data_IF_063391727991
#
_entry.id   IF_063391727991
#
_cell.length_a   1.000
_cell.length_b   1.000
_cell.length_c   1.000
_cell.angle_alpha   90.00
_cell.angle_beta   90.00
_cell.angle_gamma   90.00
#
_symmetry.space_group_name_H-M   'P 1'
#
loop_
_entity.id
_entity.type
_entity.pdbx_description
1 polymer ?
#
# COMPACT_ATOMS: atom_id res chain seq x y z
N UNK A 1 13.12 -66.93 48.47
CA UNK A 1 14.48 -65.90 47.85
C UNK A 1 14.66 -65.69 46.55
N UNK A 2 14.68 -66.85 46.27
CA UNK A 2 14.51 -66.76 43.88
C UNK A 2 14.27 -65.77 43.72
N UNK A 3 12.83 -64.97 44.12
CA UNK A 3 12.00 -63.93 43.55
C UNK A 3 12.33 -62.43 43.62
N UNK A 4 13.12 -62.06 44.70
CA UNK A 4 13.66 -61.19 44.45
C UNK A 4 14.91 -60.59 43.63
N UNK A 5 15.70 -61.70 43.85
CA UNK A 5 17.03 -61.60 42.65
C UNK A 5 16.94 -61.07 40.79
N UNK A 6 15.63 -62.15 40.25
CA UNK A 6 14.93 -62.24 39.20
C UNK A 6 14.57 -60.87 39.16
N UNK A 7 13.28 -60.01 39.75
CA UNK A 7 13.47 -58.89 39.60
C UNK A 7 14.03 -57.58 39.63
N UNK A 8 15.34 -57.44 40.35
CA UNK A 8 16.45 -56.64 40.41
C UNK A 8 17.20 -57.13 38.51
N UNK A 9 17.00 -58.17 38.04
CA UNK A 9 17.46 -58.46 36.67
C UNK A 9 16.27 -57.36 35.61
N UNK A 10 15.24 -58.21 36.05
CA UNK A 10 14.18 -57.29 34.90
C UNK A 10 13.94 -55.65 35.05
N UNK A 11 14.68 -54.92 36.43
CA UNK A 11 14.85 -53.50 36.21
C UNK A 11 15.85 -53.04 35.40
N UNK A 12 16.58 -53.96 35.78
CA UNK A 12 18.49 -53.27 35.02
C UNK A 12 18.16 -53.92 33.85
N UNK A 13 17.30 -54.88 32.69
CA UNK A 13 17.02 -54.61 31.81
C UNK A 13 16.19 -53.76 30.94
N UNK A 14 14.85 -53.18 31.83
CA UNK A 14 14.59 -51.93 31.39
C UNK A 14 14.78 -50.76 31.76
N UNK A 15 16.10 -50.73 32.61
CA UNK A 15 16.91 -49.65 32.33
C UNK A 15 17.72 -49.57 31.32
N UNK A 16 18.28 -50.87 31.18
CA UNK A 16 19.26 -50.87 29.64
C UNK A 16 18.14 -50.40 28.62
N UNK A 17 17.00 -50.93 28.35
CA UNK A 17 16.42 -51.04 27.28
C UNK A 17 16.05 -49.23 27.23
N UNK A 18 15.48 -48.53 28.08
CA UNK A 18 15.20 -47.01 28.51
C UNK A 18 16.93 -46.47 27.72
N UNK A 19 18.25 -47.10 27.86
CA UNK A 19 19.67 -45.96 27.83
C UNK A 19 19.64 -46.31 26.46
N UNK A 20 19.35 -47.33 26.37
CA UNK A 20 20.13 -47.59 24.42
C UNK A 20 18.66 -47.27 23.33
N UNK A 21 17.34 -46.77 23.78
CA UNK A 21 16.12 -46.06 23.10
C UNK A 21 16.87 -44.44 23.04
N UNK A 22 17.63 -43.77 24.41
CA UNK A 22 17.85 -42.69 24.91
C UNK A 22 19.19 -42.28 23.93
N UNK A 23 20.06 -43.69 23.91
CA UNK A 23 21.66 -43.07 23.34
C UNK A 23 21.22 -43.46 21.22
N UNK A 24 20.35 -44.19 21.07
CA UNK A 24 20.05 -44.49 19.62
C UNK A 24 19.32 -42.71 19.50
N UNK A 25 18.14 -42.44 19.97
CA UNK A 25 18.07 -41.16 19.79
C UNK A 25 18.29 -39.96 19.87
N UNK A 26 19.87 -39.87 20.58
CA UNK A 26 20.43 -39.25 20.50
C UNK A 26 21.31 -38.94 19.34
N UNK A 27 22.17 -40.01 19.21
CA UNK A 27 22.42 -40.30 17.87
C UNK A 27 22.25 -39.74 16.40
N UNK A 28 20.75 -40.46 16.32
CA UNK A 28 20.17 -40.13 15.53
C UNK A 28 19.83 -38.14 15.59
N UNK A 29 19.41 -37.84 16.42
CA UNK A 29 19.38 -36.30 16.61
C UNK A 29 20.57 -35.73 16.08
N UNK A 30 21.64 -35.78 16.64
CA UNK A 30 23.24 -35.57 16.59
C UNK A 30 23.99 -35.99 15.07
N UNK A 31 24.09 -36.50 14.96
CA UNK A 31 24.77 -37.23 13.41
C UNK A 31 23.70 -37.09 12.52
N UNK A 32 22.66 -37.85 12.13
CA UNK A 32 21.49 -38.02 10.91
C UNK A 32 20.94 -36.67 10.88
N UNK A 33 20.37 -36.38 11.44
CA UNK A 33 19.23 -35.31 11.41
C UNK A 33 20.38 -33.83 11.94
N UNK A 34 21.71 -33.65 11.76
CA UNK A 34 22.30 -32.79 12.83
C UNK A 34 21.70 -31.28 11.64
N UNK A 35 21.84 -31.70 10.37
CA UNK A 35 21.59 -30.46 9.35
C UNK A 35 20.46 -29.85 9.41
N UNK A 36 19.57 -30.82 9.44
CA UNK A 36 18.23 -30.63 9.69
C UNK A 36 18.06 -29.83 11.48
N UNK A 37 18.09 -30.02 12.04
CA UNK A 37 18.24 -29.36 13.58
C UNK A 37 19.05 -28.34 13.63
N UNK A 38 20.16 -28.49 12.94
CA UNK A 38 21.13 -26.89 13.13
C UNK A 38 20.51 -26.03 12.27
N UNK A 39 19.97 -26.14 10.77
CA UNK A 39 19.43 -25.05 10.36
C UNK A 39 18.16 -24.52 10.80
N UNK A 40 17.48 -25.30 11.07
CA UNK A 40 16.02 -25.05 11.89
C UNK A 40 16.33 -24.38 13.52
N UNK A 41 17.79 -24.53 14.05
CA UNK A 41 17.58 -23.45 15.50
C UNK A 41 18.34 -22.52 15.20
N UNK A 42 18.70 -22.42 13.59
CA UNK A 42 19.86 -21.23 13.37
C UNK A 42 18.39 -20.50 12.39
N UNK A 43 17.44 -21.02 12.22
CA UNK A 43 16.47 -20.29 11.49
C UNK A 43 15.10 -19.84 12.36
N UNK A 44 15.32 -20.55 13.70
CA UNK A 44 14.71 -19.87 14.52
C UNK A 44 15.32 -18.98 15.87
N UNK A 45 16.16 -19.01 15.83
CA UNK A 45 17.35 -18.02 16.72
C UNK A 45 17.77 -17.09 15.78
N UNK A 46 16.96 -17.01 14.53
CA UNK A 46 17.18 -15.44 13.65
C UNK A 46 16.17 -14.33 13.66
N UNK A 47 16.16 -13.32 13.93
CA UNK A 47 14.62 -12.41 14.23
C UNK A 47 15.34 -11.25 12.64
N UNK A 48 14.63 -11.66 11.55
CA UNK A 48 14.51 -10.68 10.31
C UNK A 48 14.06 -9.78 10.48
N UNK A 49 14.18 -8.36 10.61
CA UNK A 49 14.11 -6.96 10.85
C UNK A 49 13.81 -6.12 9.65
N UNK A 50 12.50 -6.14 9.02
CA UNK A 50 12.85 -5.40 7.75
C UNK A 50 12.60 -3.70 7.75
N UNK A 51 13.41 -3.50 7.14
CA UNK A 51 13.30 -2.01 6.93
C UNK A 51 12.92 -1.03 5.84
N UNK A 52 11.70 -1.15 5.69
CA UNK A 52 11.23 -0.34 4.49
C UNK A 52 11.54 1.28 4.29
N UNK A 53 12.43 1.22 2.63
CA UNK A 53 12.42 2.31 1.95
C UNK A 53 11.53 3.26 1.80
N UNK A 54 12.11 4.79 2.19
CA UNK A 54 10.75 5.85 1.66
C UNK A 54 10.70 5.55 0.10
N UNK A 55 9.32 5.97 -0.24
CA UNK A 55 9.04 6.24 -1.37
C UNK A 55 9.64 7.86 -2.11
N UNK A 56 9.60 7.15 -3.20
CA UNK A 56 10.12 8.86 -4.47
C UNK A 56 9.12 9.47 -4.04
N UNK A 57 9.46 10.68 -4.12
CA UNK A 57 9.00 11.86 -3.87
C UNK A 57 7.99 12.11 -5.90
N UNK A 58 6.75 12.61 -5.88
CA UNK A 58 5.94 12.97 -6.92
C UNK A 58 6.47 14.69 -6.66
N UNK A 59 6.16 15.35 -8.37
CA UNK A 59 7.06 16.49 -8.69
C UNK A 59 6.09 16.93 -10.08
N UNK A 60 5.66 18.42 -9.68
CA UNK A 60 5.35 19.15 -10.75
C UNK A 60 6.48 19.14 -11.71
N UNK A 61 5.61 19.30 -12.77
CA UNK A 61 7.08 19.81 -14.04
C UNK A 61 8.02 21.60 -13.61
N UNK A 62 7.80 22.31 -12.94
CA UNK A 62 8.13 23.30 -12.45
C UNK A 62 9.17 22.63 -10.86
N UNK A 63 8.97 21.55 -10.35
CA UNK A 63 9.85 20.88 -8.70
C UNK A 63 8.82 21.35 -8.12
N UNK A 64 7.68 21.50 -7.94
CA UNK A 64 7.14 21.64 -7.01
C UNK A 64 6.67 20.47 -6.59
N UNK A 65 6.56 19.98 -5.12
CA UNK A 65 5.91 19.02 -4.74
C UNK A 65 4.52 18.81 -4.57
N UNK A 66 4.09 17.54 -5.23
CA UNK A 66 2.76 17.45 -5.01
C UNK A 66 2.52 15.87 -4.35
N UNK A 67 3.28 15.16 -4.43
CA UNK A 67 3.68 14.58 -3.17
C UNK A 67 4.55 13.74 -2.49
N UNK A 68 4.83 13.39 -0.99
CA UNK A 68 6.00 13.67 -0.18
C UNK A 68 5.50 12.29 1.14
N UNK A 69 6.74 12.36 1.45
CA UNK A 69 6.56 10.94 2.65
C UNK A 69 6.43 12.50 3.62
N UNK A 70 5.77 11.53 4.71
CA UNK A 70 5.60 12.43 6.05
C UNK A 70 5.97 10.82 7.00
N UNK A 71 6.31 11.29 8.37
CA UNK A 71 6.52 9.87 8.90
C UNK A 71 5.57 9.61 9.99
N UNK A 72 5.11 8.57 9.99
CA UNK A 72 4.12 7.78 10.48
C UNK A 72 4.33 6.45 11.84
N UNK A 73 3.74 6.38 13.03
CA UNK A 73 4.08 5.37 13.61
C UNK A 73 3.47 4.61 13.43
N UNK A 74 3.48 2.98 13.69
CA UNK A 74 2.41 1.73 14.15
C UNK A 74 2.52 1.55 15.65
N UNK A 75 1.69 1.64 16.45
CA UNK A 75 1.85 1.08 17.75
C UNK A 75 1.61 -0.27 17.69
N UNK A 76 3.34 -1.37 18.21
CA UNK A 76 3.04 -2.52 18.46
C UNK A 76 2.37 -2.96 19.69
N UNK A 77 1.80 -4.49 19.53
CA UNK A 77 1.50 -4.77 21.41
C UNK A 77 2.21 -6.36 20.89
N UNK A 78 3.10 -6.58 22.33
CA UNK A 78 3.32 -8.04 22.60
C UNK A 78 2.41 -8.46 23.32
N UNK A 79 1.46 -9.25 23.36
CA UNK A 79 0.71 -10.22 23.81
C UNK A 79 1.24 -10.60 24.91
N UNK A 80 2.19 -11.52 25.28
CA UNK A 80 2.96 -11.87 27.07
C UNK A 80 3.02 -11.05 27.48
N UNK A 81 3.22 -9.98 26.86
CA UNK A 81 3.86 -8.70 28.40
C UNK A 81 2.99 -7.57 28.34
N UNK A 82 1.76 -7.31 27.41
CA UNK A 82 0.96 -6.75 27.16
C UNK A 82 -0.24 -7.03 28.89
N UNK A 83 -0.20 -6.85 29.92
CA UNK A 83 -0.53 -6.39 31.05
C UNK A 83 -0.99 -5.33 31.39
N UNK A 84 -2.10 -4.34 31.35
CA UNK A 84 -2.39 -2.94 31.17
C UNK A 84 -3.56 -2.55 31.87
N UNK A 85 -3.88 -1.46 32.57
CA UNK A 85 -4.83 -0.87 32.53
C UNK A 85 -5.60 -0.61 31.25
N UNK A 86 -6.56 -1.26 30.90
CA UNK A 86 -7.32 -1.11 29.35
C UNK A 86 -8.13 -0.15 29.40
N UNK A 87 -8.47 0.53 30.59
CA UNK A 87 -8.43 2.18 30.58
C UNK A 87 -8.36 3.42 30.05
N UNK A 88 -7.17 3.43 31.06
CA UNK A 88 -6.11 4.36 31.12
C UNK A 88 -5.62 4.08 29.45
N UNK A 89 -5.13 3.49 28.89
CA UNK A 89 -4.56 2.54 27.40
C UNK A 89 -5.38 3.30 26.79
N UNK A 90 -6.76 3.10 26.94
CA UNK A 90 -7.99 3.82 26.13
C UNK A 90 -7.58 5.11 25.92
N UNK A 91 -8.15 5.44 27.09
CA UNK A 91 -7.78 7.05 27.02
C UNK A 91 -6.19 7.98 26.57
N UNK A 92 -5.82 7.35 26.49
CA UNK A 92 -4.49 7.42 26.11
C UNK A 92 -4.02 7.78 24.82
N UNK A 93 -4.54 6.92 23.81
CA UNK A 93 -5.10 6.80 22.56
C UNK A 93 -5.67 7.41 22.02
N UNK A 94 -6.81 8.01 22.94
CA UNK A 94 -8.23 8.30 22.43
C UNK A 94 -8.87 7.85 21.63
N UNK A 95 -9.25 5.87 21.84
CA UNK A 95 -9.67 4.96 21.47
C UNK A 95 -10.96 5.08 21.99
N UNK A 96 -11.72 4.35 21.85
CA UNK A 96 -13.11 3.25 22.34
C UNK A 96 -12.79 2.14 22.74
N UNK A 97 -13.04 1.79 24.06
CA UNK A 97 -12.73 0.27 24.54
C UNK A 97 -13.71 -1.07 23.72
N UNK A 98 -14.64 -0.56 22.62
CA UNK A 98 -15.26 -1.19 21.79
C UNK A 98 -14.14 -1.71 20.45
N UNK A 99 -13.57 -0.30 20.11
CA UNK A 99 -12.66 -0.78 19.47
C UNK A 99 -10.98 -1.51 19.88
N UNK A 100 -10.87 -0.90 21.17
CA UNK A 100 -9.39 -1.94 21.43
C UNK A 100 -9.88 -3.65 21.37
N UNK A 101 -11.26 -3.99 22.09
CA UNK A 101 -11.79 -5.14 21.82
C UNK A 101 -11.72 -6.39 20.74
N UNK A 102 -12.14 -5.39 20.01
CA UNK A 102 -12.10 -5.48 18.41
C UNK A 102 -10.75 -5.99 18.14
N UNK A 103 -9.89 -4.88 17.91
CA UNK A 103 -8.41 -5.19 17.95
C UNK A 103 -7.87 -6.06 18.17
N UNK A 104 -8.04 -6.94 19.98
CA UNK A 104 -7.27 -8.00 20.11
C UNK A 104 -7.79 -8.44 19.91
N UNK A 105 -9.53 -8.89 19.68
CA UNK A 105 -10.02 -9.90 18.90
C UNK A 105 -9.29 -10.23 17.68
N UNK A 106 -9.28 -9.78 16.73
CA UNK A 106 -8.76 -9.31 15.25
C UNK A 106 -7.19 -10.04 15.35
N UNK A 107 -6.64 -9.40 16.25
CA UNK A 107 -4.89 -10.07 16.68
C UNK A 107 -4.67 -11.61 16.82
N UNK A 108 -5.72 -11.70 17.97
CA UNK A 108 -5.77 -12.80 18.32
C UNK A 108 -6.29 -14.28 17.14
N UNK A 109 -6.65 -13.73 16.20
CA UNK A 109 -7.88 -14.44 15.11
C UNK A 109 -7.23 -15.43 14.61
N UNK A 110 -7.67 -16.65 14.34
CA UNK A 110 -7.12 -17.68 13.42
C UNK A 110 -7.01 -17.22 12.12
N UNK A 111 -7.48 -16.45 11.44
CA UNK A 111 -7.18 -15.83 10.41
C UNK A 111 -5.94 -15.08 10.25
N UNK A 112 -5.04 -14.90 11.66
CA UNK A 112 -3.97 -14.39 11.62
C UNK A 112 -2.94 -15.54 11.77
N UNK A 113 -2.35 -15.92 10.37
CA UNK A 113 -1.20 -17.09 10.28
C UNK A 113 0.18 -16.35 10.87
N UNK A 114 0.41 -14.95 11.54
CA UNK A 114 1.45 -14.56 11.96
C UNK A 114 1.11 -14.30 13.38
N UNK A 115 0.08 -15.22 13.66
CA UNK A 115 0.37 -14.43 15.29
C UNK A 115 1.32 -15.45 16.09
N UNK A 116 1.81 -14.45 17.10
CA UNK A 116 2.73 -15.13 18.52
C UNK A 116 2.16 -14.25 19.51
N UNK A 117 2.37 -14.82 20.93
CA UNK A 117 2.36 -14.64 21.83
C UNK A 117 3.46 -13.56 22.34
N UNK A 118 4.63 -14.00 21.03
CA UNK A 118 5.94 -13.55 21.59
C UNK A 118 6.80 -12.43 20.46
N UNK A 119 5.77 -12.18 19.16
CA UNK A 119 5.93 -11.49 18.40
C UNK A 119 4.98 -10.11 18.37
N UNK A 120 5.78 -8.68 18.45
CA UNK A 120 4.70 -7.76 18.17
C UNK A 120 3.57 -7.13 17.33
N UNK A 121 2.85 -7.15 17.35
CA UNK A 121 1.64 -7.30 16.32
C UNK A 121 0.88 -5.96 15.97
N UNK A 122 0.68 -5.76 15.30
CA UNK A 122 0.03 -4.35 14.52
C UNK A 122 -1.20 -4.30 15.60
N UNK A 123 -1.56 -2.56 16.29
CA UNK A 123 -2.74 -2.57 17.25
C UNK A 123 -2.88 -1.25 16.50
N UNK A 124 -2.32 -0.28 16.31
CA UNK A 124 -2.48 0.84 15.40
C UNK A 124 -1.93 1.02 14.27
N UNK A 125 -2.31 1.41 13.11
CA UNK A 125 -1.31 1.66 11.81
C UNK A 125 -1.56 2.73 11.78
N UNK A 126 -0.29 3.49 11.27
CA UNK A 126 -0.13 4.53 10.64
C UNK A 126 -0.56 5.92 11.08
N UNK A 127 0.38 6.21 12.70
CA UNK A 127 -0.63 7.23 13.54
C UNK A 127 0.52 8.01 13.01
N UNK A 128 -0.20 9.54 12.78
CA UNK A 128 0.66 10.78 12.49
C UNK A 128 1.47 11.27 13.18
N UNK A 129 2.59 11.64 12.98
CA UNK A 129 3.89 12.12 13.89
C UNK A 129 3.72 13.28 15.00
N UNK A 130 2.35 14.05 14.37
CA UNK A 130 1.61 15.19 15.63
C UNK A 130 0.92 14.39 16.83
N UNK A 131 0.01 13.24 16.19
CA UNK A 131 -1.01 12.18 17.23
C UNK A 131 0.30 11.52 18.17
N UNK A 132 1.28 11.02 17.56
CA UNK A 132 2.09 10.34 18.17
C UNK A 132 2.86 10.95 19.23
N UNK A 133 3.69 12.40 18.60
CA UNK A 133 4.41 13.51 19.90
C UNK A 133 3.67 13.48 21.00
N UNK A 134 2.61 13.17 20.76
CA UNK A 134 2.02 13.58 22.15
C UNK A 134 1.79 12.77 23.35
N UNK A 135 1.96 11.38 23.15
CA UNK A 135 1.66 10.55 23.79
C UNK A 135 3.12 9.82 23.77
N UNK A 136 3.97 9.57 23.24
CA UNK A 136 5.09 9.48 22.93
C UNK A 136 5.78 9.11 24.16
N UNK A 137 6.17 9.61 25.23
CA UNK A 137 6.68 9.37 26.57
C UNK A 137 6.12 8.71 27.62
N UNK A 138 4.32 8.71 27.17
CA UNK A 138 3.36 7.93 28.48
C UNK A 138 3.22 6.89 27.64
N UNK A 139 3.56 6.90 25.98
CA UNK A 139 3.58 5.03 25.96
C UNK A 139 4.23 4.17 26.13
N UNK A 140 5.87 4.95 26.41
CA UNK A 140 6.74 3.93 26.74
C UNK A 140 6.68 3.18 28.03
N UNK A 141 5.59 3.63 28.81
CA UNK A 141 5.43 3.08 30.33
C UNK A 141 4.57 1.77 30.33
N UNK A 142 4.11 1.83 28.75
CA UNK A 142 3.01 0.34 28.95
C UNK A 142 3.92 -0.86 28.51
N UNK A 143 4.58 -1.86 29.51
CA UNK A 143 5.29 -3.08 28.94
C UNK A 143 4.15 -3.96 27.93
N UNK A 144 5.14 -4.55 27.36
CA UNK A 144 4.69 -5.09 25.77
C UNK A 144 4.16 -3.98 24.74
N UNK A 145 3.86 -2.80 25.18
CA UNK A 145 4.01 -1.50 24.14
C UNK A 145 4.98 -1.39 23.50
N UNK A 146 5.51 -1.53 22.29
CA UNK A 146 6.51 -1.19 21.41
C UNK A 146 6.20 -0.29 20.19
N UNK A 147 6.78 0.73 18.90
CA UNK A 147 6.67 1.70 18.12
C UNK A 147 7.44 0.98 16.96
N UNK A 148 6.94 1.46 15.65
CA UNK A 148 7.44 0.75 14.56
C UNK A 148 7.48 2.09 13.80
N UNK A 149 9.16 2.87 13.53
CA UNK A 149 8.45 4.25 12.33
C UNK A 149 8.07 3.37 10.95
N UNK A 150 7.47 4.23 10.67
CA UNK A 150 7.15 4.55 9.19
C UNK A 150 6.90 5.84 8.43
N UNK A 151 6.67 5.40 6.64
CA UNK A 151 6.09 6.36 6.18
C UNK A 151 5.08 6.42 5.63
N UNK A 152 4.21 7.26 5.26
CA UNK A 152 3.34 7.42 4.94
C UNK A 152 3.00 8.94 4.04
N UNK A 153 1.86 8.64 2.85
CA UNK A 153 1.98 10.05 1.92
C UNK A 153 1.57 11.41 2.09
N UNK A 154 1.71 11.72 1.63
CA UNK A 154 1.43 13.19 2.16
C UNK A 154 1.48 14.27 0.86
N UNK A 155 0.12 14.83 0.78
CA UNK A 155 -0.05 15.88 -0.20
C UNK A 155 -0.17 16.81 0.33
N UNK A 156 0.99 18.08 0.00
CA UNK A 156 0.90 19.59 0.33
C UNK A 156 0.10 19.95 -0.13
N UNK A 157 -0.36 20.45 -1.31
CA UNK A 157 -1.90 20.69 -1.73
C UNK A 157 -3.02 19.44 -1.92
N UNK A 158 -4.53 19.52 -1.42
CA UNK A 158 -4.82 18.23 -1.15
C UNK A 158 -5.87 18.45 -3.22
N UNK A 159 -4.91 18.41 -4.37
CA UNK A 159 -5.52 18.67 -5.75
C UNK A 159 -4.64 17.15 -5.91
N UNK A 160 -5.29 16.86 -7.29
CA UNK A 160 -5.21 15.54 -8.27
C UNK A 160 -5.22 14.17 -7.53
N UNK A 161 -6.43 14.56 -7.29
CA UNK A 161 -5.90 12.69 -6.39
C UNK A 161 -6.35 11.90 -7.26
N UNK A 162 -7.24 12.00 -7.83
CA UNK A 162 -7.69 11.04 -9.12
C UNK A 162 -6.18 10.43 -9.72
N UNK A 163 -5.15 11.35 -10.25
CA UNK A 163 -4.53 11.73 -11.41
C UNK A 163 -3.07 11.34 -10.36
N UNK A 164 -2.75 11.56 -9.04
CA UNK A 164 -2.33 11.33 -8.21
C UNK A 164 -2.03 10.03 -7.69
N UNK A 165 -3.33 9.50 -7.34
CA UNK A 165 -3.20 8.54 -6.48
C UNK A 165 -3.08 8.31 -4.93
N UNK A 166 -3.26 6.94 -4.43
CA UNK A 166 -2.90 6.68 -3.03
C UNK A 166 -2.17 5.45 -2.56
N UNK A 167 -1.62 5.00 -1.91
CA UNK A 167 -1.23 3.79 -1.33
C UNK A 167 -2.37 3.62 -0.37
N UNK A 168 -2.26 1.97 -0.42
CA UNK A 168 -2.88 1.09 0.34
C UNK A 168 -2.23 -0.18 0.64
N UNK A 169 -2.36 -1.09 1.76
CA UNK A 169 -2.08 -2.59 2.30
C UNK A 169 -2.11 -3.24 1.41
N UNK A 170 -1.10 -4.27 0.92
CA UNK A 170 -1.16 -5.19 -0.35
C UNK A 170 -2.18 -6.03 0.49
N UNK A 171 -2.77 -6.24 -0.93
CA UNK A 171 -3.97 -7.40 -0.61
C UNK A 171 -3.08 -9.19 -1.05
N UNK A 172 -3.93 -10.55 -0.56
CA UNK A 172 -3.25 -11.72 -0.62
C UNK A 172 -3.64 -12.00 -2.17
N UNK A 173 -3.80 -11.19 -3.12
CA UNK A 173 -3.26 -11.21 -4.13
C UNK A 173 -1.82 -10.50 -4.66
N UNK A 174 -1.67 -9.78 -4.26
CA UNK A 174 -0.44 -9.07 -4.38
C UNK A 174 0.86 -9.88 -3.94
N UNK A 175 0.82 -10.45 -2.47
CA UNK A 175 1.17 -11.48 -2.33
C UNK A 175 1.95 -12.52 -2.95
N UNK A 176 0.61 -13.06 -3.77
CA UNK A 176 1.39 -14.46 -4.84
C UNK A 176 1.93 -13.79 -6.47
N UNK A 177 1.52 -12.28 -6.57
CA UNK A 177 2.28 -12.41 -7.76
C UNK A 177 3.80 -11.67 -7.80
N UNK A 178 3.77 -10.71 -6.91
CA UNK A 178 5.39 -10.00 -6.50
C UNK A 178 5.73 -10.47 -4.81
N UNK A 179 7.39 -11.46 -5.26
CA UNK A 179 7.90 -11.75 -4.13
C UNK A 179 8.25 -10.63 -3.11
N UNK A 180 8.25 -9.41 -3.83
CA UNK A 180 9.16 -8.71 -3.16
C UNK A 180 8.05 -8.06 -1.80
N UNK A 181 6.86 -8.33 -1.96
CA UNK A 181 5.57 -7.83 -0.90
C UNK A 181 5.31 -8.62 -0.09
N UNK A 182 5.37 -8.26 1.48
CA UNK A 182 5.05 -8.86 2.60
C UNK A 182 3.81 -8.25 3.60
N UNK A 183 3.03 -9.24 3.89
CA UNK A 183 1.91 -8.43 4.81
C UNK A 183 1.37 -7.41 5.20
N UNK A 184 3.01 -6.94 5.16
CA UNK A 184 2.83 -5.55 6.12
C UNK A 184 3.40 -4.19 5.36
N UNK A 185 3.09 -4.70 3.92
CA UNK A 185 3.98 -3.90 3.24
C UNK A 185 2.53 -2.65 2.55
N UNK A 186 2.86 -1.61 2.03
CA UNK A 186 1.64 -0.67 1.28
C UNK A 186 2.15 -0.74 0.22
N UNK A 187 1.56 -0.08 -0.91
CA UNK A 187 1.73 -0.29 -2.88
C UNK A 187 0.31 0.83 -3.13
N UNK A 188 1.30 1.43 -4.34
CA UNK A 188 -0.22 2.05 -5.12
C UNK A 188 -1.14 1.54 -5.72
N UNK A 189 -2.43 2.42 -5.59
CA UNK A 189 -3.92 1.75 -5.30
C UNK A 189 -4.13 2.50 -6.57
N UNK A 190 -4.04 3.55 -6.90
CA UNK A 190 -4.46 4.04 -8.51
C UNK A 190 -3.45 5.27 -8.89
N UNK A 191 -3.84 5.66 -9.83
CA UNK A 191 -3.05 6.94 -10.55
C UNK A 191 -1.42 6.82 -10.49
N UNK A 192 -0.83 7.34 -10.62
CA UNK A 192 0.48 7.84 -10.96
C UNK A 192 0.98 6.38 -9.94
N UNK A 193 0.87 6.53 -8.12
CA UNK A 193 0.84 5.68 -6.94
C UNK A 193 1.35 4.13 -7.79
N UNK A 194 -0.12 3.62 -8.33
CA UNK A 194 0.14 2.40 -8.88
C UNK A 194 0.91 2.13 -10.07
N UNK A 195 0.58 3.49 -11.63
CA UNK A 195 1.28 2.84 -12.43
C UNK A 195 2.84 2.91 -12.55
N UNK A 196 3.46 4.16 -11.85
CA UNK A 196 5.34 3.55 -10.84
C UNK A 196 5.26 3.02 -9.89
N UNK A 197 4.92 2.08 -9.40
CA UNK A 197 4.42 2.00 -8.32
C UNK A 197 6.30 0.84 -8.32
N UNK A 198 6.69 0.28 -9.31
CA UNK A 198 8.20 -0.04 -9.45
C UNK A 198 9.15 0.76 -8.99
N UNK A 199 9.43 1.98 -9.28
CA UNK A 199 10.39 2.89 -9.44
C UNK A 199 10.27 3.42 -8.07
N UNK A 200 8.63 4.14 -8.13
CA UNK A 200 8.55 4.92 -6.80
C UNK A 200 8.86 3.86 -4.77
N UNK A 201 8.65 2.58 -5.01
CA UNK A 201 8.33 1.97 -4.28
C UNK A 201 10.19 1.99 -3.17
N UNK A 202 11.41 1.93 -3.88
CA UNK A 202 12.51 1.76 -3.50
C UNK A 202 12.61 -0.26 -3.28
N UNK A 203 14.07 -0.16 -3.02
CA UNK A 203 14.63 -1.63 -2.29
C UNK A 203 14.55 -1.87 -0.75
N UNK A 204 14.29 -2.98 -0.20
CA UNK A 204 13.72 -2.99 1.34
C UNK A 204 15.67 -3.18 1.57
N UNK A 205 15.53 -2.88 2.64
CA UNK A 205 16.85 -3.01 3.71
C UNK A 205 16.16 -4.43 4.84
N UNK A 206 17.33 -4.62 4.89
CA UNK A 206 17.05 -6.16 5.88
C UNK A 206 17.96 -6.39 6.96
N UNK A 207 17.47 -6.37 8.20
CA UNK A 207 18.79 -6.48 9.71
C UNK A 207 18.56 -7.69 10.00
N UNK A 208 18.82 -8.65 10.96
CA UNK A 208 19.09 -9.92 11.07
C UNK A 208 19.74 -9.95 12.74
N UNK A 209 18.86 -10.50 13.44
CA UNK A 209 19.49 -10.19 14.93
C UNK A 209 19.14 -11.32 15.24
N UNK A 210 20.50 -11.73 16.25
CA UNK A 210 20.16 -13.19 17.62
C UNK A 210 19.13 -13.06 18.25
N UNK A 211 18.28 -13.88 18.38
CA UNK A 211 17.46 -13.81 19.58
C UNK A 211 17.51 -15.00 20.83
N UNK A 212 17.16 -14.85 21.94
CA UNK A 212 17.04 -15.76 22.80
C UNK A 212 15.77 -16.80 22.64
N UNK A 213 16.08 -17.58 23.60
CA UNK A 213 14.54 -18.05 23.90
C UNK A 213 13.35 -17.38 24.43
N UNK A 214 13.39 -16.73 24.52
CA UNK A 214 12.35 -15.38 24.71
C UNK A 214 11.78 -14.73 23.60
N UNK A 215 12.45 -14.57 22.36
CA UNK A 215 12.34 -14.17 21.33
C UNK A 215 13.16 -12.18 21.65
N UNK A 216 13.50 -12.03 22.78
CA UNK A 216 14.43 -10.53 22.55
C UNK A 216 15.71 -11.04 21.88
N UNK A 217 16.01 -9.70 21.46
CA UNK A 217 17.07 -9.38 20.15
C UNK A 217 18.33 -9.30 21.27
N UNK A 218 19.38 -10.28 21.20
CA UNK A 218 20.78 -10.19 21.71
C UNK A 218 21.92 -9.10 21.15
N UNK A 219 21.93 -9.63 19.98
CA UNK A 219 22.81 -9.14 19.08
C UNK A 219 22.66 -9.33 17.19
N UNK A 220 23.32 -8.37 16.80
CA UNK A 220 23.29 -8.22 15.12
C UNK A 220 23.67 -10.57 14.81
N UNK A 221 22.91 -10.64 13.98
CA UNK A 221 23.77 -11.54 13.22
C UNK A 221 24.92 -11.40 12.71
N UNK A 222 26.12 -12.57 12.55
CA UNK A 222 27.06 -12.63 11.96
C UNK A 222 27.67 -11.18 11.94
N UNK A 223 27.71 -10.23 12.70
CA UNK A 223 28.03 -8.70 12.98
C UNK A 223 27.75 -7.56 11.92
N UNK A 224 26.41 -8.37 11.16
CA UNK A 224 25.48 -7.83 10.33
C UNK A 224 26.33 -7.88 9.11
N UNK A 225 27.05 -8.95 8.42
CA UNK A 225 27.71 -9.19 7.19
C UNK A 225 26.24 -9.69 6.15
N UNK A 226 25.69 -10.29 6.78
CA UNK A 226 24.39 -10.44 5.39
C UNK A 226 23.19 -9.55 5.37
N UNK A 227 23.52 -8.12 6.46
CA UNK A 227 22.43 -6.64 6.23
C UNK A 227 22.23 -6.39 4.96
N UNK A 228 20.94 -6.11 4.78
CA UNK A 228 20.81 -5.18 3.47
C UNK A 228 20.61 -3.61 4.02
N UNK A 229 21.23 -2.64 3.47
CA UNK A 229 20.60 -1.03 3.62
C UNK A 229 19.31 -0.95 2.90
N UNK A 230 18.47 -0.51 2.85
CA UNK A 230 16.94 0.38 2.35
C UNK A 230 17.55 1.15 1.47
N UNK A 231 17.42 1.16 0.24
CA UNK A 231 17.89 2.08 -1.21
C UNK A 231 16.12 3.04 -1.28
N UNK A 232 15.86 4.15 -1.12
CA UNK A 232 14.84 5.35 -1.49
C UNK A 232 14.27 4.75 -2.82
N UNK A 233 12.65 5.29 -3.06
CA UNK A 233 11.89 5.10 -4.73
C UNK A 233 12.82 6.70 -5.18
N UNK A 234 12.61 6.22 -6.46
CA UNK A 234 13.47 7.07 -7.46
C UNK A 234 11.98 8.41 -7.52
N UNK A 235 12.36 9.34 -7.26
CA UNK A 235 11.46 10.05 -7.86
C UNK A 235 10.83 10.31 -8.77
N UNK A 236 9.65 11.26 -9.07
CA UNK A 236 8.99 11.15 -10.14
C UNK A 236 8.52 12.72 -10.45
N UNK A 237 9.38 13.05 -12.19
CA UNK A 237 8.71 14.38 -12.40
C UNK A 237 8.28 14.32 -13.77
N UNK A 238 6.69 14.93 -12.78
CA UNK A 238 5.47 15.06 -13.95
C UNK A 238 5.44 16.09 -14.72
N UNK A 239 4.28 16.06 -15.98
CA UNK A 239 4.29 17.25 -16.83
C UNK A 239 3.32 18.26 -16.37
N UNK A 240 2.84 17.77 -15.18
CA UNK A 240 1.88 18.99 -14.70
C UNK A 240 1.86 20.31 -14.07
N UNK A 241 1.45 21.08 -14.57
CA UNK A 241 1.08 22.25 -13.62
C UNK A 241 0.57 22.43 -12.20
N UNK A 242 1.20 22.25 -11.29
CA UNK A 242 0.15 22.35 -10.30
C UNK A 242 -0.78 23.99 -9.55
N UNK A 243 -0.57 24.88 -10.61
CA UNK A 243 -1.38 26.12 -10.36
C UNK A 243 -2.38 25.96 -11.46
N UNK A 244 -1.95 25.49 -12.48
CA UNK A 244 -3.30 25.29 -13.39
C UNK A 244 -4.29 24.13 -13.20
N UNK A 245 -3.38 22.85 -12.52
CA UNK A 245 -4.69 21.74 -11.68
C UNK A 245 -5.36 22.10 -10.30
N UNK A 246 -5.08 23.32 -9.82
CA UNK A 246 -5.33 24.06 -8.66
C UNK A 246 -6.37 24.73 -8.98
N UNK A 247 -6.36 25.79 -10.15
CA UNK A 247 -7.47 26.63 -10.65
C UNK A 247 -8.21 26.04 -11.50
N UNK A 248 -7.96 24.56 -12.12
CA UNK A 248 -9.45 24.04 -12.60
C UNK A 248 -9.89 23.15 -11.89
N UNK A 249 -9.58 22.58 -11.00
CA UNK A 249 -10.26 22.20 -9.68
C UNK A 249 -11.20 23.45 -9.02
N UNK A 250 -10.53 24.47 -8.53
CA UNK A 250 -11.84 25.19 -8.45
C UNK A 250 -12.75 25.71 -9.35
N UNK A 251 -12.43 25.87 -10.45
CA UNK A 251 -13.70 26.12 -11.44
C UNK A 251 -14.07 25.53 -11.68
N UNK A 252 -13.98 23.70 -11.39
CA UNK A 252 -15.10 22.38 -11.50
C UNK A 252 -15.88 22.24 -10.08
N UNK A 253 -15.41 23.31 -9.13
CA UNK A 253 -16.10 23.00 -7.41
C UNK A 253 -18.05 23.19 -7.95
N UNK A 254 -18.73 22.06 -7.63
CA UNK A 254 -19.99 22.36 -7.30
C UNK A 254 -20.53 21.32 -9.15
N UNK A 255 -20.13 21.07 -10.01
CA UNK A 255 -19.87 20.89 -11.24
C UNK A 255 -19.54 18.86 -11.14
N UNK A 256 -20.12 18.94 -12.51
CA UNK A 256 -19.87 17.19 -12.55
C UNK A 256 -19.12 17.19 -14.05
N UNK A 257 -18.07 16.62 -14.34
CA UNK A 257 -17.13 16.41 -15.65
C UNK A 257 -15.80 16.22 -15.16
N UNK A 258 -15.12 16.88 -16.43
CA UNK A 258 -13.37 16.43 -16.42
C UNK A 258 -12.94 17.50 -16.94
N UNK A 259 -11.93 18.04 -16.94
CA UNK A 259 -10.62 18.78 -18.19
C UNK A 259 -9.58 18.54 -17.93
N UNK A 260 -9.33 18.42 -19.14
CA UNK A 260 -7.93 18.03 -19.25
C UNK A 260 -7.27 19.00 -20.69
N UNK A 261 -6.23 19.12 -19.92
CA UNK A 261 -5.30 20.06 -20.79
C UNK A 261 -4.06 19.60 -21.30
N UNK A 262 -3.67 19.46 -22.53
CA UNK A 262 -2.46 18.68 -23.34
C UNK A 262 -1.78 20.10 -23.96
N UNK A 263 -0.58 19.90 -23.96
CA UNK A 263 0.73 20.60 -25.01
C UNK A 263 0.33 19.88 -26.15
N UNK A 264 0.31 20.53 -27.52
CA UNK A 264 0.12 20.22 -28.47
C UNK A 264 1.13 20.01 -29.29
N UNK A 265 2.10 20.96 -28.83
CA UNK A 265 3.80 20.49 -29.18
C UNK A 265 4.46 18.98 -28.63
N UNK A 266 4.26 18.99 -27.87
CA UNK A 266 4.89 17.58 -26.89
C UNK A 266 4.05 16.60 -26.39
N UNK A 267 2.94 16.69 -26.49
CA UNK A 267 1.60 15.77 -25.94
C UNK A 267 1.40 16.07 -24.53
N UNK A 268 2.27 17.05 -23.37
CA UNK A 268 2.16 16.65 -22.48
C UNK A 268 1.58 17.26 -21.47
N UNK A 269 0.78 16.46 -20.40
CA UNK A 269 -0.83 16.99 -19.67
C UNK A 269 -0.12 17.60 -18.42
N UNK A 270 -0.87 18.74 -18.54
CA UNK A 270 -0.73 20.35 -18.09
C UNK A 270 -1.57 20.02 -17.09
N UNK A 271 -2.17 19.51 -17.16
CA UNK A 271 -3.56 19.53 -16.12
C UNK A 271 -4.51 18.08 -16.35
N UNK A 272 -5.18 17.65 -15.62
CA UNK A 272 -6.22 16.65 -15.56
C UNK A 272 -7.10 16.51 -13.96
N UNK A 273 -8.78 17.32 -14.53
CA UNK A 273 -9.31 17.92 -13.35
C UNK A 273 -10.55 16.52 -13.69
N UNK A 274 -10.32 16.69 -12.49
CA UNK A 274 -12.28 15.32 -12.35
C UNK A 274 -13.05 16.17 -11.03
N UNK A 275 -14.19 16.33 -11.47
CA UNK A 275 -15.33 16.73 -10.63
C UNK A 275 -16.63 15.65 -10.60
N UNK A 276 -16.83 15.76 -9.17
CA UNK A 276 -16.11 16.20 -8.03
C UNK A 276 -14.85 15.17 -7.72
N UNK A 277 -13.92 16.00 -7.09
CA UNK A 277 -12.94 15.28 -6.20
C UNK A 277 -13.00 14.93 -4.75
N UNK A 278 -11.71 15.04 -4.81
CA UNK A 278 -11.61 14.61 -3.01
C UNK A 278 -9.88 15.10 -2.38
N UNK A 279 -9.64 15.09 -1.28
CA UNK A 279 -8.89 15.37 -0.74
C UNK A 279 -8.02 14.09 -0.44
N UNK A 280 -7.16 14.31 -1.28
CA UNK A 280 -5.91 13.10 -1.00
C UNK A 280 -5.60 12.52 -0.15
N UNK A 281 -5.16 13.26 0.74
CA UNK A 281 -4.74 12.58 2.18
C UNK A 281 -6.28 11.67 2.94
N UNK A 282 -7.15 12.08 2.81
CA UNK A 282 -8.28 10.94 3.40
C UNK A 282 -7.88 10.00 2.93
N UNK A 283 -6.98 9.24 1.99
CA UNK A 283 -7.05 7.89 1.44
C UNK A 283 -5.40 7.88 1.51
N UNK A 284 -4.92 8.62 2.61
CA UNK A 284 -3.20 8.89 3.03
C UNK A 284 -3.56 8.34 4.96
N UNK A 285 -2.67 6.94 5.51
CA UNK A 285 -2.62 6.85 6.62
C UNK A 285 -3.57 5.73 7.16
N UNK A 286 -4.06 5.69 8.68
CA UNK A 286 -4.78 4.17 9.08
C UNK A 286 -6.22 4.21 8.50
N UNK A 287 -6.57 4.97 8.51
CA UNK A 287 -8.22 5.53 8.39
C UNK A 287 -8.76 5.74 6.74
N UNK A 288 -7.71 4.95 5.98
CA UNK A 288 -8.25 4.68 4.42
C UNK A 288 -9.27 4.15 4.06
N UNK A 289 -9.54 2.92 5.02
CA UNK A 289 -10.44 2.07 4.49
C UNK A 289 -11.50 2.53 4.98
N UNK A 290 -12.21 2.93 6.27
CA UNK A 290 -13.40 4.09 6.66
C UNK A 290 -13.60 5.32 5.80
N UNK A 291 -12.86 6.14 4.79
CA UNK A 291 -12.60 6.83 4.92
C UNK A 291 -13.05 6.47 3.00
N UNK A 292 -12.21 5.44 2.57
CA UNK A 292 -12.92 4.99 0.93
C UNK A 292 -14.11 4.88 0.81
N UNK A 293 -14.90 4.59 2.31
CA UNK A 293 -16.47 3.99 2.47
C UNK A 293 -17.32 5.21 1.96
N UNK A 294 -16.59 6.19 2.77
CA UNK A 294 -17.11 7.25 2.89
C UNK A 294 -17.44 8.20 1.67
N UNK A 295 -16.00 8.20 1.24
CA UNK A 295 -16.25 8.42 -0.42
C UNK A 295 -17.00 8.24 -1.54
N UNK A 296 -17.23 7.07 -1.67
CA UNK A 296 -17.82 5.78 -2.00
C UNK A 296 -19.11 6.25 -1.62
N UNK A 297 -19.90 6.76 -0.37
CA UNK A 297 -21.03 6.67 -0.42
C UNK A 297 -21.55 8.11 -0.68
N UNK A 298 -20.52 9.02 -1.12
CA UNK A 298 -21.02 10.60 -1.93
C UNK A 298 -21.72 10.68 -2.74
N UNK A 299 -22.45 11.38 -3.01
CA UNK A 299 -23.39 11.95 -4.14
C UNK A 299 -21.99 12.31 -5.30
N UNK A 300 -22.60 12.09 -6.42
CA UNK A 300 -21.78 12.26 -8.16
C UNK A 300 -20.83 11.11 -8.36
N UNK A 301 -20.61 9.74 -7.19
CA UNK A 301 -19.10 9.22 -7.77
C UNK A 301 -18.04 9.53 -8.13
N UNK A 302 -17.87 10.27 -6.22
CA UNK A 302 -16.31 11.22 -6.27
C UNK A 302 -15.13 10.48 -6.92
N UNK A 303 -14.88 9.36 -6.35
CA UNK A 303 -13.89 8.14 -6.52
C UNK A 303 -14.03 7.93 -8.43
N UNK A 304 -14.98 8.15 -9.31
CA UNK A 304 -15.12 7.88 -10.56
C UNK A 304 -14.10 8.91 -11.25
N UNK A 305 -13.18 8.17 -12.03
CA UNK A 305 -12.40 9.16 -12.94
C UNK A 305 -12.68 9.39 -14.60
N UNK A 306 -13.43 10.56 -14.18
CA UNK A 306 -13.97 10.76 -15.42
C UNK A 306 -12.76 11.64 -16.47
N UNK A 307 -12.22 11.93 -16.32
CA UNK A 307 -11.21 12.32 -17.50
C UNK A 307 -10.80 11.02 -18.11
N UNK A 308 -10.92 9.68 -17.40
CA UNK A 308 -10.19 8.73 -18.37
C UNK A 308 -11.51 7.58 -19.03
N UNK A 309 -12.22 7.86 -17.98
CA UNK A 309 -13.24 6.74 -17.95
C UNK A 309 -14.57 7.15 -18.76
N UNK A 310 -14.82 8.07 -18.54
CA UNK A 310 -16.36 8.86 -18.63
C UNK A 310 -16.52 8.28 -20.65
N UNK A 311 -17.38 7.94 -20.81
CA UNK A 311 -18.05 7.75 -22.05
C UNK A 311 -18.85 8.76 -22.42
N UNK A 312 -18.52 9.81 -23.21
CA UNK A 312 -19.54 10.96 -24.10
C UNK A 312 -19.58 10.91 -25.00
N UNK A 313 -20.73 11.17 -25.70
CA UNK A 313 -20.97 11.42 -27.29
C UNK A 313 -20.02 12.98 -27.76
N UNK A 314 -19.37 12.62 -28.40
CA UNK A 314 -17.76 13.77 -28.84
C UNK A 314 -18.52 15.25 -29.32
N UNK A 315 -20.07 14.89 -30.33
CA UNK A 315 -20.34 15.87 -30.67
C UNK A 315 -19.79 16.12 -32.15
N UNK A 316 -19.61 17.14 -32.14
CA UNK A 316 -19.20 17.99 -33.78
C UNK A 316 -17.58 18.12 -33.50
N UNK A 317 -17.41 17.98 -32.42
CA UNK A 317 -15.72 18.12 -32.50
C UNK A 317 -15.06 17.38 -32.85
N UNK A 318 -15.40 15.75 -33.09
CA UNK A 318 -15.49 14.92 -34.05
C UNK A 318 -15.43 14.69 -35.06
N UNK A 319 -16.33 15.91 -35.71
CA UNK A 319 -15.66 16.63 -37.46
C UNK A 319 -14.41 16.95 -37.88
N UNK A 320 -14.02 17.64 -37.14
CA UNK A 320 -12.33 18.21 -37.52
C UNK A 320 -11.55 17.31 -37.51
N UNK A 321 -11.38 16.12 -36.45
CA UNK A 321 -10.52 14.89 -36.83
C UNK A 321 -11.28 13.87 -37.81
N UNK A 322 -12.57 13.74 -38.13
CA UNK A 322 -12.71 13.10 -39.76
C UNK A 322 -12.56 13.16 -40.36
N UNK A 323 -12.84 14.59 -41.00
CA UNK A 323 -12.13 15.52 -42.11
C UNK A 323 -10.49 15.28 -42.19
N UNK A 324 -9.88 15.33 -40.84
CA UNK A 324 -7.90 15.37 -41.27
C UNK A 324 -8.62 14.10 -41.83
N UNK A 325 -8.93 12.90 -41.41
CA UNK A 325 -8.85 11.68 -41.73
C UNK A 325 -9.03 11.43 -42.76
N UNK A 326 -10.59 12.02 -43.76
CA UNK A 326 -10.62 11.69 -44.95
C UNK A 326 -9.72 12.91 -46.08
N UNK A 327 -8.92 13.64 -45.52
CA UNK A 327 -8.04 14.25 -46.06
C UNK A 327 -6.92 13.35 -46.74
N UNK A 328 -6.65 13.13 -45.25
CA UNK A 328 -5.39 11.92 -45.17
C UNK A 328 -5.17 11.09 -46.25
N UNK A 329 -6.35 9.80 -46.23
CA UNK A 329 -6.77 8.78 -46.89
C UNK A 329 -7.39 9.26 -48.44
N UNK A 330 -7.30 10.26 -48.38
CA UNK A 330 -7.93 11.08 -50.12
C UNK A 330 -8.78 10.53 -50.32
N UNK A 331 -10.50 10.23 -49.59
CA UNK A 331 -11.31 9.79 -49.51
C UNK A 331 -12.17 11.22 -49.73
N UNK A 332 -12.10 12.36 -49.31
CA UNK A 332 -12.38 13.64 -49.56
C UNK A 332 -11.54 14.78 -49.88
N UNK A 333 -11.71 15.95 -50.13
CA UNK A 333 -10.80 17.25 -50.82
C UNK A 333 -11.69 18.39 -49.96
N UNK A 334 -10.81 19.76 -50.44
CA UNK A 334 -11.61 20.07 -49.87
C UNK A 334 -13.12 21.13 -50.00
N UNK A 335 -13.24 20.49 -51.80
CA UNK A 335 -14.13 20.89 -52.38
C UNK A 335 -15.20 19.92 -52.65
N UNK A 336 -15.05 19.03 -52.20
CA UNK A 336 -15.93 17.82 -51.77
C UNK A 336 -17.00 17.88 -50.66
N UNK A 337 -18.28 17.98 -51.74
CA UNK A 337 -19.30 18.52 -51.18
C UNK A 337 -20.86 17.22 -50.93
N UNK A 338 -21.17 17.17 -50.21
CA UNK A 338 -22.82 16.40 -50.57
C UNK A 338 -24.22 16.94 -50.00
N UNK A 339 -24.95 16.02 -50.72
CA UNK A 339 -26.35 16.69 -50.57
C UNK A 339 -26.72 15.62 -48.99
N UNK A 340 -27.39 17.10 -48.40
CA UNK A 340 -27.76 16.37 -46.62
C UNK A 340 -28.91 15.71 -47.14
N UNK A 341 -29.09 14.26 -46.78
CA UNK A 341 -30.18 14.02 -46.64
C UNK A 341 -30.65 13.51 -45.36
N UNK A 342 -32.01 14.72 -45.42
CA UNK A 342 -32.62 15.01 -44.34
C UNK A 342 -33.41 13.62 -43.75
N UNK A 343 -33.54 12.10 -44.50
CA UNK A 343 -34.26 10.90 -44.01
C UNK A 343 -33.36 10.06 -43.32
N UNK A 344 -31.69 10.47 -43.57
CA UNK A 344 -31.04 9.90 -42.68
C UNK A 344 -30.59 10.46 -41.64
N UNK A 345 -30.29 11.57 -41.42
CA UNK A 345 -29.50 12.62 -40.88
C UNK A 345 -30.30 13.65 -39.94
N UNK A 346 -30.64 13.95 -39.00
CA UNK A 346 -31.04 15.09 -38.12
C UNK A 346 -30.40 16.59 -38.92
N UNK A 347 -30.93 17.25 -39.59
CA UNK A 347 -30.13 18.27 -40.25
C UNK A 347 -31.03 19.67 -39.87
N UNK A 348 -30.27 20.67 -39.27
CA UNK A 348 -29.94 22.00 -38.85
C UNK A 348 -30.95 22.87 -40.09
N UNK A 349 -31.47 22.89 -41.35
CA UNK A 349 -31.69 23.91 -42.24
C UNK A 349 -30.91 24.50 -42.62
N UNK A 350 -29.35 23.91 -43.16
CA UNK A 350 -28.70 24.82 -43.54
C UNK A 350 -28.62 24.25 -45.31
N UNK A 351 -28.51 25.15 -45.84
CA UNK A 351 -27.90 25.41 -47.12
C UNK A 351 -27.29 23.86 -48.21
N UNK A 352 -27.64 23.50 -48.94
CA UNK A 352 -26.74 22.29 -49.46
C UNK A 352 -26.25 22.33 -50.75
N UNK A 353 -25.82 21.83 -50.90
CA UNK A 353 -24.78 21.40 -50.48
C UNK A 353 -23.47 22.04 -50.06
N UNK A 354 -22.88 21.17 -48.85
CA UNK A 354 -21.95 22.29 -48.29
C UNK A 354 -20.56 21.91 -48.30
N UNK A 355 -19.57 22.59 -48.76
CA UNK A 355 -17.72 22.14 -48.94
C UNK A 355 -17.52 21.26 -47.55
N UNK A 356 -16.47 21.17 -47.88
CA UNK A 356 -15.55 20.40 -46.27
C UNK A 356 -15.71 21.38 -45.59
N UNK A 357 -15.18 22.37 -45.62
CA UNK A 357 -14.70 23.16 -44.57
C UNK A 357 -15.91 24.46 -44.13
N UNK A 358 -17.39 24.12 -44.85
CA UNK A 358 -18.54 24.93 -44.46
C UNK A 358 -19.04 23.82 -43.57
N UNK A 359 -18.56 22.36 -43.47
CA UNK A 359 -19.44 21.34 -42.81
C UNK A 359 -18.92 21.27 -41.14
N UNK A 360 -17.56 21.75 -41.34
CA UNK A 360 -16.47 21.67 -40.28
C UNK A 360 -17.36 23.08 -39.26
#
# INVERSE_FOLDING_TARGET
MATLESRKYHIYILFGFFFLVYLSRLFYVQVIARDFFATRAEHDAVDVDIEFPPRGNIYDRNGEVLVQNEIAYDVMITMRDFKIDTQKFCNLLEIDSAFFNQKIKEIKSEKNKGYSSYIPQEFISLMKSEKFGGIKERLFNYKGVSVKKRTIRNYPKPIGAHLLGYTNKVSRSDLRKDKYYTPRDYKGASGLELFYEKELRGQKGVRRYLTNIKGERIASYLEGVLDTVSTAGENLSTTLDVNLQEYGEYLMQGKLGAIVAIEPGSGEVLALINAPTYNPNLLSGGQTGSNYELLEAMEGNVLYQRAIKSEQPPGSIVKTMQSAIALDVGTANEFTAYRCNKKLVGCHNHETPLTLPQSI
#
